data_IF_652623414686
#
_entry.id   IF_652623414686
#
_cell.length_a   1.000
_cell.length_b   1.000
_cell.length_c   1.000
_cell.angle_alpha   90.00
_cell.angle_beta   90.00
_cell.angle_gamma   90.00
#
_symmetry.space_group_name_H-M   'P 1'
#
loop_
_entity.id
_entity.type
_entity.pdbx_description
1 polymer ?
#
# COMPACT_ATOMS: atom_id res chain seq x y z
N UNK A 1 -18.53 -7.46 8.81
CA UNK A 1 -18.04 -7.51 10.26
C UNK A 1 -17.48 -8.41 10.84
N UNK A 2 -16.78 -7.65 11.70
CA UNK A 2 -15.47 -8.55 12.82
C UNK A 2 -16.21 -9.52 13.13
N UNK A 3 -15.55 -10.78 13.29
CA UNK A 3 -15.72 -12.09 13.42
C UNK A 3 -14.64 -12.35 14.62
N UNK A 4 -14.84 -12.51 16.30
CA UNK A 4 -13.80 -13.12 16.64
C UNK A 4 -13.76 -14.64 16.55
N UNK A 5 -12.73 -14.96 17.54
CA UNK A 5 -12.28 -16.42 17.21
C UNK A 5 -13.28 -16.92 18.58
N UNK A 6 -13.87 -18.03 17.77
CA UNK A 6 -14.93 -19.04 19.32
C UNK A 6 -13.44 -19.38 20.83
N UNK A 7 -12.28 -19.61 20.73
CA UNK A 7 -11.59 -19.99 21.60
C UNK A 7 -10.94 -18.70 22.33
N UNK A 8 -10.09 -17.85 21.81
CA UNK A 8 -10.16 -16.61 21.99
C UNK A 8 -11.07 -15.75 21.63
N UNK A 9 -11.83 -14.96 22.37
CA UNK A 9 -12.95 -14.07 22.60
C UNK A 9 -11.74 -12.47 22.48
N UNK A 10 -11.53 -11.66 21.89
CA UNK A 10 -10.53 -10.41 21.47
C UNK A 10 -9.92 -10.88 20.44
N UNK A 11 -9.62 -12.12 19.79
CA UNK A 11 -8.49 -12.35 18.74
C UNK A 11 -9.51 -12.07 17.61
N UNK A 12 -9.28 -11.46 16.30
CA UNK A 12 -9.99 -11.49 15.34
C UNK A 12 -9.87 -13.22 14.70
N UNK A 13 -10.75 -13.74 13.81
CA UNK A 13 -10.91 -14.67 13.20
C UNK A 13 -10.14 -14.59 11.87
N UNK A 14 -9.43 -15.34 11.29
CA UNK A 14 -8.76 -15.71 10.25
C UNK A 14 -9.32 -17.08 9.49
N UNK A 15 -9.71 -17.80 9.87
CA UNK A 15 -10.52 -19.02 9.47
C UNK A 15 -11.82 -19.28 9.94
N UNK A 16 -12.57 -19.20 8.66
CA UNK A 16 -14.15 -20.34 9.03
C UNK A 16 -14.49 -21.52 8.45
N UNK A 17 -14.57 -22.32 9.40
CA UNK A 17 -15.31 -23.21 9.15
C UNK A 17 -16.78 -23.38 8.41
N UNK A 18 -17.51 -23.73 7.11
CA UNK A 18 -19.00 -23.68 6.84
C UNK A 18 -19.72 -24.40 7.38
N UNK A 19 -18.92 -25.95 7.85
CA UNK A 19 -19.57 -26.92 8.50
C UNK A 19 -19.86 -26.55 9.93
N UNK A 20 -19.46 -26.43 10.64
CA UNK A 20 -19.02 -26.24 12.34
C UNK A 20 -19.65 -24.67 12.53
N UNK A 21 -19.75 -23.69 11.42
CA UNK A 21 -19.95 -22.66 11.77
C UNK A 21 -18.87 -22.16 12.65
N UNK A 22 -17.65 -22.49 12.44
CA UNK A 22 -16.88 -21.94 14.02
C UNK A 22 -15.89 -20.87 12.97
N UNK A 23 -15.13 -20.52 13.91
CA UNK A 23 -14.31 -19.13 13.50
C UNK A 23 -12.98 -19.36 14.56
N UNK A 24 -11.45 -19.23 13.96
CA UNK A 24 -10.54 -19.63 14.22
C UNK A 24 -10.13 -18.31 14.30
N UNK A 25 -8.68 -18.13 15.47
CA UNK A 25 -7.36 -17.19 14.99
C UNK A 25 -6.02 -18.05 14.48
N UNK A 26 -5.40 -17.33 14.05
CA UNK A 26 -3.88 -17.58 13.71
C UNK A 26 -3.73 -18.49 15.09
N UNK A 27 -3.71 -18.25 16.53
CA UNK A 27 -2.92 -19.10 17.90
C UNK A 27 -3.64 -20.70 17.39
N UNK A 28 -5.23 -20.66 17.51
CA UNK A 28 -6.19 -21.93 17.13
C UNK A 28 -5.58 -22.63 15.95
N UNK A 29 -4.67 -22.12 15.10
CA UNK A 29 -4.60 -22.93 13.83
C UNK A 29 -3.28 -22.31 13.13
N UNK A 30 -2.68 -22.65 14.08
CA UNK A 30 -0.39 -22.61 13.38
C UNK A 30 -0.17 -22.94 12.45
N UNK A 31 -1.17 -24.74 11.80
CA UNK A 31 -0.76 -25.58 10.97
C UNK A 31 -1.20 -24.87 10.22
N UNK A 32 -2.35 -24.19 9.40
CA UNK A 32 -3.08 -23.60 8.40
C UNK A 32 -2.62 -22.77 7.73
N UNK A 33 -1.78 -23.12 6.40
CA UNK A 33 -1.24 -22.19 5.24
C UNK A 33 -2.43 -21.20 4.90
N UNK A 34 -1.55 -20.08 5.72
CA UNK A 34 -2.50 -18.98 5.37
C UNK A 34 -1.98 -18.29 3.64
N UNK A 35 -0.82 -18.98 3.05
CA UNK A 35 -0.38 -18.74 1.81
C UNK A 35 -1.59 -19.09 0.61
N UNK A 36 -1.44 -21.20 0.94
CA UNK A 36 -2.01 -21.69 -0.21
C UNK A 36 -3.40 -21.43 0.41
N UNK A 37 -3.79 -20.29 1.40
CA UNK A 37 -5.60 -20.29 1.85
C UNK A 37 -5.81 -22.01 2.04
N UNK A 38 -5.10 -22.53 3.14
CA UNK A 38 -5.24 -24.60 3.35
C UNK A 38 -5.65 -24.73 4.71
N UNK A 39 -6.47 -24.80 5.52
CA UNK A 39 -6.55 -25.28 6.82
C UNK A 39 -7.66 -26.11 6.61
N UNK A 40 -7.76 -27.30 7.88
CA UNK A 40 -8.43 -28.01 8.17
C UNK A 40 -8.61 -27.99 9.44
N UNK A 41 -10.52 -27.91 9.33
CA UNK A 41 -10.89 -27.46 10.67
C UNK A 41 -10.59 -29.09 11.75
N UNK A 42 -10.24 -28.56 13.12
CA UNK A 42 -9.65 -29.53 13.71
C UNK A 42 -10.75 -30.60 14.33
N UNK A 43 -12.21 -29.83 14.22
CA UNK A 43 -13.27 -30.84 14.40
C UNK A 43 -13.81 -31.68 13.44
N UNK A 44 -13.82 -31.62 12.15
CA UNK A 44 -14.67 -32.00 11.21
C UNK A 44 -13.69 -32.26 9.97
N UNK A 45 -12.46 -32.47 10.22
CA UNK A 45 -11.37 -32.04 9.01
C UNK A 45 -11.40 -31.38 7.67
N UNK A 46 -12.47 -31.10 7.20
CA UNK A 46 -12.81 -30.42 6.29
C UNK A 46 -12.00 -29.22 5.98
N UNK A 47 -12.35 -28.48 4.63
CA UNK A 47 -11.67 -27.38 4.58
C UNK A 47 -11.87 -26.40 4.88
N UNK A 48 -11.36 -25.40 5.68
CA UNK A 48 -11.79 -24.06 6.22
C UNK A 48 -11.79 -23.00 4.97
N UNK A 49 -12.60 -21.79 5.33
CA UNK A 49 -12.32 -20.77 4.31
C UNK A 49 -11.62 -19.65 5.03
N UNK A 50 -10.77 -19.17 4.61
CA UNK A 50 -9.60 -18.12 4.93
C UNK A 50 -10.43 -16.88 4.86
N UNK A 51 -10.42 -15.68 6.12
CA UNK A 51 -10.86 -15.06 5.96
C UNK A 51 -9.85 -13.89 6.19
N UNK A 52 -8.89 -13.95 5.50
CA UNK A 52 -7.70 -12.58 5.42
C UNK A 52 -7.30 -12.50 6.64
N UNK A 53 -5.84 -11.46 6.63
CA UNK A 53 -5.41 -10.52 7.71
C UNK A 53 -6.36 -9.43 8.10
N UNK A 54 -7.50 -8.82 6.92
CA UNK A 54 -8.07 -7.63 6.93
C UNK A 54 -8.49 -7.40 8.22
N UNK A 55 -8.75 -8.19 9.32
CA UNK A 55 -9.52 -8.54 10.79
C UNK A 55 -8.48 -7.76 11.25
N UNK A 56 -7.07 -8.03 11.70
CA UNK A 56 -5.56 -7.49 12.23
C UNK A 56 -5.36 -6.18 11.84
N UNK A 57 -5.84 -6.02 10.67
CA UNK A 57 -4.99 -4.50 9.79
C UNK A 57 -5.81 -3.67 10.64
N UNK A 58 -4.68 -2.67 11.74
CA UNK A 58 -5.25 -1.05 11.84
C UNK A 58 -5.72 -0.25 10.88
N UNK A 59 -6.88 0.48 10.71
CA UNK A 59 -7.56 1.47 9.76
C UNK A 59 -6.48 2.47 9.67
N UNK A 60 -6.22 2.66 8.35
CA UNK A 60 -5.18 3.68 8.12
C UNK A 60 -5.25 4.89 8.44
N UNK A 61 -6.30 5.68 8.93
CA UNK A 61 -6.79 6.68 9.64
C UNK A 61 -6.57 6.72 10.77
N UNK A 62 -6.25 5.56 11.61
CA UNK A 62 -5.60 5.42 13.27
C UNK A 62 -4.08 5.05 13.29
N UNK A 63 -3.55 5.12 11.63
CA UNK A 63 -2.27 5.20 11.77
C UNK A 63 -1.39 6.30 11.15
N UNK A 64 -1.99 7.61 11.01
CA UNK A 64 -2.18 8.48 10.41
C UNK A 64 0.07 9.16 10.88
N UNK A 65 0.10 9.01 12.03
CA UNK A 65 1.19 8.98 12.73
C UNK A 65 2.03 8.40 12.19
N UNK A 66 2.19 7.18 12.07
CA UNK A 66 3.27 6.06 11.56
C UNK A 66 3.66 6.56 9.87
N UNK A 67 2.32 6.89 9.23
CA UNK A 67 3.10 8.18 7.88
C UNK A 67 3.84 8.89 7.34
N UNK A 68 3.43 9.86 8.53
CA UNK A 68 4.53 10.94 8.56
C UNK A 68 5.49 10.77 9.02
N UNK A 69 5.97 9.48 9.82
CA UNK A 69 7.21 9.08 10.23
C UNK A 69 7.94 8.01 9.19
N UNK A 70 7.00 7.52 8.42
CA UNK A 70 7.78 6.68 7.35
C UNK A 70 9.03 7.61 6.40
N UNK A 71 9.04 8.89 6.03
CA UNK A 71 10.14 9.58 5.33
C UNK A 71 11.48 9.30 6.01
N UNK A 72 10.99 9.94 7.44
CA UNK A 72 12.15 9.25 8.30
C UNK A 72 13.38 8.74 8.71
N UNK A 73 13.21 7.88 7.82
CA UNK A 73 13.64 6.46 7.82
C UNK A 73 14.65 6.75 7.25
N UNK A 74 16.08 6.00 7.91
CA UNK A 74 17.17 6.58 6.98
C UNK A 74 16.96 5.82 5.21
N UNK A 75 16.71 4.95 4.64
CA UNK A 75 16.53 4.92 3.32
C UNK A 75 15.98 6.05 2.84
N UNK A 76 14.54 5.76 2.83
CA UNK A 76 13.74 7.06 2.50
C UNK A 76 14.32 8.67 2.45
N UNK A 77 15.00 8.68 3.53
CA UNK A 77 15.94 10.14 4.05
C UNK A 77 16.68 10.31 3.13
N UNK A 78 17.48 9.59 2.72
CA UNK A 78 19.11 9.26 2.07
C UNK A 78 18.45 9.46 0.61
N UNK A 79 17.46 8.96 -0.12
CA UNK A 79 16.68 8.93 -1.31
C UNK A 79 16.69 10.19 -1.55
N UNK A 80 15.54 11.05 -0.59
CA UNK A 80 15.49 12.51 -0.51
C UNK A 80 16.41 13.57 -0.83
N UNK A 81 17.56 13.18 0.43
CA UNK A 81 18.54 13.89 0.45
C UNK A 81 19.37 14.03 -1.36
N UNK A 82 19.71 12.72 -1.94
CA UNK A 82 20.35 13.00 -2.57
C UNK A 82 18.95 13.43 -3.71
N UNK A 83 18.05 13.26 -4.19
CA UNK A 83 17.13 13.93 -5.00
C UNK A 83 16.92 15.77 -4.75
N UNK A 84 17.05 15.82 -3.74
CA UNK A 84 17.13 17.47 -3.58
C UNK A 84 18.66 18.39 -3.47
N UNK A 85 19.39 17.89 -2.62
CA UNK A 85 21.07 18.31 -2.51
C UNK A 85 21.78 18.00 -4.21
N UNK A 86 21.57 17.00 -4.61
CA UNK A 86 22.15 17.17 -6.01
C UNK A 86 22.12 17.94 -6.77
N UNK A 87 20.74 18.23 -7.29
CA UNK A 87 19.94 19.38 -7.73
C UNK A 87 20.57 20.79 -7.72
N UNK A 88 20.86 21.34 -5.99
CA UNK A 88 21.58 22.49 -5.88
C UNK A 88 22.93 23.16 -6.38
N UNK A 89 23.60 21.41 -6.68
CA UNK A 89 25.49 22.09 -6.88
C UNK A 89 25.26 21.33 -8.45
N UNK A 90 23.90 20.97 -9.08
CA UNK A 90 23.96 20.84 -10.52
C UNK A 90 24.01 22.28 -11.48
N UNK A 91 24.93 22.45 -12.26
CA UNK A 91 24.81 23.60 -13.37
C UNK A 91 23.71 23.97 -13.91
N UNK A 92 23.70 25.06 -14.05
CA UNK A 92 22.07 26.03 -14.52
C UNK A 92 22.45 26.09 -16.11
N UNK A 93 22.51 24.52 -16.61
CA UNK A 93 22.37 24.08 -17.89
C UNK A 93 21.67 22.89 -18.27
N UNK A 94 22.10 22.69 -19.87
CA UNK A 94 21.27 21.09 -20.02
C UNK A 94 21.54 20.15 -19.06
N UNK A 95 22.84 20.10 -18.88
CA UNK A 95 23.38 18.99 -18.13
C UNK A 95 22.67 18.56 -16.76
N UNK A 96 22.47 20.09 -15.78
CA UNK A 96 22.10 20.04 -14.64
C UNK A 96 19.71 19.41 -14.91
N UNK A 97 19.83 20.19 -15.59
CA UNK A 97 18.05 19.68 -16.09
C UNK A 97 17.82 18.25 -16.29
N UNK A 98 19.02 17.58 -16.96
CA UNK A 98 19.28 15.92 -17.19
C UNK A 98 18.98 15.61 -15.86
N UNK A 99 19.92 16.10 -14.90
CA UNK A 99 20.44 15.52 -13.60
C UNK A 99 19.00 15.95 -13.14
N UNK A 100 18.32 16.43 -13.03
CA UNK A 100 17.59 16.58 -11.98
C UNK A 100 16.08 16.01 -12.86
N UNK A 101 15.47 15.66 -13.95
CA UNK A 101 15.09 14.88 -14.57
C UNK A 101 15.29 13.46 -14.37
N UNK A 102 16.07 12.78 -14.30
CA UNK A 102 16.94 11.55 -14.20
C UNK A 102 16.09 11.46 -12.23
N UNK A 103 17.00 12.00 -11.44
CA UNK A 103 16.39 12.06 -10.09
C UNK A 103 15.51 12.16 -9.80
N UNK A 104 14.15 13.14 -10.34
CA UNK A 104 12.95 13.07 -10.69
C UNK A 104 12.43 11.28 -10.85
N UNK A 105 12.49 11.03 -11.85
CA UNK A 105 12.36 9.50 -12.01
C UNK A 105 12.89 8.82 -11.64
N UNK A 106 13.88 8.69 -10.42
CA UNK A 106 14.26 7.82 -10.03
C UNK A 106 13.49 7.72 -8.59
N UNK A 107 13.25 9.23 -7.93
CA UNK A 107 12.65 9.22 -6.89
C UNK A 107 10.61 8.74 -7.28
N UNK A 108 10.26 8.77 -8.76
CA UNK A 108 8.91 8.35 -8.57
C UNK A 108 9.07 7.02 -8.85
N UNK A 109 10.10 6.43 -9.20
CA UNK A 109 10.13 4.59 -9.26
C UNK A 109 10.38 4.03 -7.69
N UNK A 110 11.16 4.84 -6.91
CA UNK A 110 10.98 4.60 -6.08
C UNK A 110 10.14 4.73 -4.64
N UNK A 111 8.70 5.31 -4.95
CA UNK A 111 7.81 5.97 -4.33
C UNK A 111 6.60 4.63 -4.86
N UNK A 112 6.82 3.99 -6.61
CA UNK A 112 6.09 3.20 -6.72
C UNK A 112 7.03 1.60 -5.82
N UNK A 113 8.17 1.20 -5.71
CA UNK A 113 8.19 0.48 -5.11
C UNK A 113 8.32 0.36 -3.48
N UNK A 114 7.67 1.51 -3.00
CA UNK A 114 6.39 1.96 -1.54
C UNK A 114 5.77 1.25 -2.23
N UNK A 115 4.68 1.45 -2.57
CA UNK A 115 3.47 1.33 -3.02
C UNK A 115 3.24 -0.34 -2.90
N UNK A 116 4.04 -1.58 -3.67
CA UNK A 116 4.32 -2.38 -3.57
C UNK A 116 4.99 -3.39 -2.40
N UNK A 117 6.16 -2.60 -2.01
CA UNK A 117 6.48 -3.34 -0.73
C UNK A 117 5.41 -3.40 0.26
N UNK A 118 4.83 -1.81 0.51
CA UNK A 118 3.89 -1.76 1.70
C UNK A 118 2.57 -2.86 1.28
N UNK A 119 2.42 -2.78 0.24
CA UNK A 119 1.31 -3.44 -0.28
C UNK A 119 1.21 -5.29 -0.31
N UNK A 120 2.44 -5.39 -0.27
CA UNK A 120 3.39 -7.22 0.09
C UNK A 120 3.18 -7.31 1.45
N UNK A 121 2.65 -6.11 2.73
CA UNK A 121 2.78 -6.29 4.09
C UNK A 121 4.31 -5.72 4.46
N UNK A 122 4.92 -5.23 3.62
CA UNK A 122 5.99 -5.05 4.33
C UNK A 122 6.15 -3.60 4.74
N UNK A 123 5.85 -2.92 6.23
CA UNK A 123 5.99 -2.21 6.70
C UNK A 123 6.99 -1.13 7.02
N UNK A 124 8.26 -1.69 6.79
CA UNK A 124 9.68 -0.91 6.72
C UNK A 124 9.83 -0.32 5.17
N UNK A 125 10.59 0.98 5.13
CA UNK A 125 10.79 1.02 3.67
C UNK A 125 12.13 0.12 2.56
N UNK A 126 11.88 0.14 1.19
CA UNK A 126 12.78 -0.73 0.86
C UNK A 126 14.34 0.27 0.70
N UNK A 127 15.07 -0.66 0.27
CA UNK A 127 16.23 -0.03 0.43
C UNK A 127 16.67 0.90 -0.38
N UNK A 128 17.73 1.77 -0.58
CA UNK A 128 17.61 3.15 -1.15
C UNK A 128 18.40 2.63 -2.85
N UNK A 129 19.34 1.71 -2.88
CA UNK A 129 19.36 1.33 -3.94
C UNK A 129 18.58 0.85 -4.90
N UNK A 130 17.42 0.40 -4.53
CA UNK A 130 15.87 0.18 -5.34
C UNK A 130 15.68 1.24 -6.01
N UNK A 131 15.73 3.05 -5.65
CA UNK A 131 16.01 3.91 -6.30
C UNK A 131 16.67 4.34 -7.43
N UNK A 132 18.07 3.71 -7.34
CA UNK A 132 19.03 3.82 -8.70
C UNK A 132 19.74 2.33 -9.05
N UNK A 133 18.63 1.43 -8.93
CA UNK A 133 19.27 0.51 -9.99
C UNK A 133 18.40 0.45 -11.33
N UNK A 134 18.70 -0.26 -12.69
CA UNK A 134 18.61 -0.02 -13.87
C UNK A 134 17.12 -0.42 -14.20
N UNK A 135 16.52 -1.44 -13.06
CA UNK A 135 16.01 -2.03 -13.25
C UNK A 135 14.38 -1.71 -12.62
N UNK A 136 12.91 -1.71 -13.22
CA UNK A 136 12.22 -1.38 -12.51
C UNK A 136 11.82 0.25 -12.98
N UNK A 137 12.05 0.74 -14.17
CA UNK A 137 11.92 1.92 -14.83
C UNK A 137 10.87 1.99 -15.56
N UNK A 138 10.24 0.87 -15.67
CA UNK A 138 8.68 0.28 -16.84
C UNK A 138 7.90 1.06 -15.78
N UNK A 139 8.26 1.35 -14.93
CA UNK A 139 6.73 1.68 -14.15
C UNK A 139 6.49 2.86 -14.28
N UNK A 140 7.34 3.97 -14.38
CA UNK A 140 7.37 5.08 -14.94
C UNK A 140 7.13 5.67 -16.03
N UNK A 141 7.42 4.96 -17.11
CA UNK A 141 7.02 4.58 -18.45
C UNK A 141 5.36 4.87 -18.42
N UNK A 142 5.48 3.86 -18.11
CA UNK A 142 3.63 3.43 -17.48
C UNK A 142 2.73 4.30 -17.38
N UNK A 143 3.46 5.11 -16.33
CA UNK A 143 2.63 6.06 -15.39
C UNK A 143 2.38 7.44 -16.35
N UNK A 144 3.48 7.46 -17.07
CA UNK A 144 3.62 8.90 -18.05
C UNK A 144 2.99 8.57 -19.00
N UNK A 145 2.37 7.09 -19.55
CA UNK A 145 1.53 6.89 -20.53
C UNK A 145 0.24 6.84 -20.41
N UNK A 146 -0.17 6.29 -18.53
CA UNK A 146 -1.32 6.82 -17.98
C UNK A 146 -1.91 8.02 -17.90
N UNK A 147 -0.78 9.01 -17.73
CA UNK A 147 -0.89 10.36 -17.55
C UNK A 147 -1.43 11.68 -19.18
N UNK A 148 -0.47 10.59 -19.81
CA UNK A 148 -1.08 11.37 -21.39
C UNK A 148 -2.60 10.66 -21.82
N UNK A 149 -2.63 9.77 -21.31
CA UNK A 149 -3.67 9.01 -21.62
C UNK A 149 -4.99 10.23 -21.04
N UNK A 150 -5.06 10.22 -19.80
CA UNK A 150 -5.65 10.56 -18.66
C UNK A 150 -6.10 12.45 -19.04
N UNK A 151 -4.80 13.25 -19.44
CA UNK A 151 -4.61 14.18 -20.08
C UNK A 151 -5.47 14.02 -21.15
N UNK A 152 -4.84 13.29 -22.02
CA UNK A 152 -5.85 13.11 -23.12
C UNK A 152 -7.02 13.53 -23.69
N UNK A 153 -7.73 12.61 -22.64
CA UNK A 153 -9.39 12.84 -22.29
C UNK A 153 -9.77 13.75 -21.88
N UNK A 154 -9.11 14.37 -20.93
CA UNK A 154 -9.32 15.84 -20.33
C UNK A 154 -9.09 16.89 -21.59
N UNK A 155 -8.08 17.33 -22.70
CA UNK A 155 -8.03 18.00 -23.91
C UNK A 155 -8.95 17.64 -24.89
N UNK A 156 -9.51 16.65 -24.95
CA UNK A 156 -10.64 15.99 -26.04
C UNK A 156 -12.24 16.02 -25.38
N UNK A 157 -12.24 16.08 -23.78
CA UNK A 157 -13.72 16.67 -23.59
C UNK A 157 -13.48 18.00 -23.66
N UNK A 158 -12.94 18.99 -23.26
CA UNK A 158 -12.27 20.68 -23.62
C UNK A 158 -12.75 20.70 -25.12
N UNK A 159 -12.48 19.88 -26.05
CA UNK A 159 -12.58 20.41 -27.51
C UNK A 159 -14.10 19.68 -27.92
N UNK A 160 -14.32 18.89 -27.60
CA UNK A 160 -15.58 18.34 -27.73
C UNK A 160 -16.79 18.61 -26.71
N UNK A 161 -16.61 19.06 -26.23
CA UNK A 161 -17.59 19.10 -25.31
C UNK A 161 -17.74 20.81 -24.29
N UNK A 162 -16.69 21.40 -24.36
CA UNK A 162 -16.62 23.12 -23.93
C UNK A 162 -16.03 22.81 -22.24
N UNK A 163 -16.43 24.05 -22.14
CA UNK A 163 -15.79 24.20 -20.38
C UNK A 163 -16.40 23.21 -19.51
N UNK A 164 -17.95 23.19 -19.76
CA UNK A 164 -18.54 22.16 -18.43
C UNK A 164 -18.19 20.28 -18.26
N UNK A 165 -18.21 20.02 -20.08
CA UNK A 165 -17.72 18.68 -19.81
C UNK A 165 -16.20 18.63 -19.41
N UNK A 166 -15.38 19.71 -19.93
CA UNK A 166 -13.78 19.66 -19.37
C UNK A 166 -13.94 19.69 -17.25
N UNK A 167 -14.54 20.36 -17.46
CA UNK A 167 -14.72 20.52 -15.35
C UNK A 167 -15.22 18.87 -15.04
N UNK A 168 -15.84 18.24 -15.29
CA UNK A 168 -16.30 17.01 -15.39
C UNK A 168 -15.46 15.81 -15.41
N UNK A 169 -14.97 16.00 -16.48
CA UNK A 169 -13.66 15.12 -17.38
C UNK A 169 -12.37 15.76 -15.73
N UNK A 170 -11.71 17.06 -15.89
CA UNK A 170 -10.89 17.10 -14.48
C UNK A 170 -11.39 16.04 -13.31
N UNK A 171 -12.90 16.63 -12.41
CA UNK A 171 -13.12 16.11 -11.32
C UNK A 171 -13.03 14.55 -11.78
N UNK A 172 -13.14 13.97 -12.33
CA UNK A 172 -13.64 12.48 -12.56
C UNK A 172 -12.07 11.96 -12.45
N UNK A 173 -10.99 12.62 -13.36
CA UNK A 173 -9.60 12.09 -13.56
C UNK A 173 -8.91 12.55 -12.18
N UNK A 174 -9.05 13.67 -11.39
CA UNK A 174 -8.46 14.09 -10.35
C UNK A 174 -8.75 12.52 -9.41
N UNK A 175 -10.15 12.59 -9.31
CA UNK A 175 -10.61 11.66 -7.89
C UNK A 175 -10.34 9.77 -8.98
N UNK A 176 -10.10 9.41 -9.76
CA UNK A 176 -9.83 8.18 -10.17
C UNK A 176 -7.94 8.19 -10.39
N UNK A 177 -7.82 9.20 -10.08
CA UNK A 177 -6.14 9.47 -10.33
C UNK A 177 -5.24 8.14 -9.14
N UNK A 178 -5.83 8.01 -7.93
CA UNK A 178 -5.11 7.45 -6.92
C UNK A 178 -5.49 6.18 -7.18
N UNK A 179 -6.89 5.39 -7.37
CA UNK A 179 -7.52 4.05 -8.01
C UNK A 179 -6.54 3.72 -9.34
N UNK A 180 -5.64 4.62 -9.92
CA UNK A 180 -4.98 4.46 -11.19
C UNK A 180 -4.02 4.10 -11.02
N UNK A 181 -3.01 4.93 -10.19
CA UNK A 181 -1.82 4.55 -9.55
C UNK A 181 -1.88 3.06 -8.85
N UNK A 182 -2.54 2.73 -7.88
CA UNK A 182 -2.99 1.48 -7.34
C UNK A 182 -3.41 0.32 -8.53
N UNK A 183 -4.08 0.63 -9.72
CA UNK A 183 -4.51 -0.86 -9.95
C UNK A 183 -2.99 -0.86 -11.19
N UNK A 184 -2.31 0.31 -11.44
CA UNK A 184 -1.08 0.17 -12.36
C UNK A 184 0.03 -0.56 -11.13
N UNK A 185 -0.16 -0.25 -10.05
CA UNK A 185 1.53 -0.95 -9.01
C UNK A 185 0.59 -2.37 -9.24
N UNK A 186 -0.52 -2.70 -9.03
CA UNK A 186 -1.40 -3.89 -9.36
C UNK A 186 -0.98 -4.75 -10.27
N UNK A 187 -1.22 -4.29 -11.46
CA UNK A 187 -1.37 -4.96 -12.88
C UNK A 187 -0.30 -4.94 -13.72
N UNK A 188 0.72 -3.67 -13.83
CA UNK A 188 1.65 -3.69 -14.19
C UNK A 188 0.84 -3.24 -16.15
N UNK A 189 -0.41 -2.65 -15.71
CA UNK A 189 -1.19 -2.81 -17.33
C UNK A 189 -2.26 -1.08 -17.61
N UNK A 190 -1.39 -0.85 -18.73
CA UNK A 190 -2.00 0.75 -18.66
C UNK A 190 -3.58 0.66 -19.11
N UNK A 191 -3.66 -0.23 -19.76
CA UNK A 191 -5.03 -0.62 -20.22
C UNK A 191 -6.06 -0.82 -18.85
N UNK A 192 -5.40 -1.52 -17.97
CA UNK A 192 -6.56 -1.28 -16.81
C UNK A 192 -6.37 -0.31 -15.94
N UNK A 193 -5.57 0.09 -15.81
CA UNK A 193 -5.00 1.58 -15.18
C UNK A 193 -5.84 2.98 -15.92
N UNK A 194 -6.27 2.95 -16.93
CA UNK A 194 -7.32 3.87 -17.43
C UNK A 194 -8.53 3.14 -17.34
N UNK A 195 -8.95 2.06 -17.64
CA UNK A 195 -10.46 1.58 -17.68
C UNK A 195 -11.25 1.93 -16.81
N UNK A 196 -12.09 3.39 -16.93
CA UNK A 196 -12.97 3.76 -15.96
C UNK A 196 -13.88 2.30 -14.82
N UNK A 197 -13.71 1.44 -15.68
CA UNK A 197 -14.62 0.30 -15.26
C UNK A 197 -14.16 -0.62 -14.32
N UNK A 198 -12.90 -0.80 -14.43
CA UNK A 198 -11.62 -1.78 -13.13
C UNK A 198 -11.43 -0.55 -12.39
N UNK A 199 -11.46 0.56 -12.65
CA UNK A 199 -11.26 1.90 -11.61
C UNK A 199 -12.62 1.91 -10.89
N UNK A 200 -13.95 2.01 -11.38
CA UNK A 200 -15.42 2.39 -10.44
C UNK A 200 -14.99 0.86 -9.55
N UNK A 201 -15.06 -0.54 -10.20
CA UNK A 201 -15.09 -1.55 -9.26
C UNK A 201 -13.77 -1.52 -8.15
N UNK A 202 -13.00 -1.37 -8.48
CA UNK A 202 -11.82 -0.65 -7.55
C UNK A 202 -12.01 0.36 -6.12
N UNK A 203 -12.50 1.56 -6.60
CA UNK A 203 -13.85 2.10 -5.91
C UNK A 203 -14.14 1.97 -4.40
N UNK A 204 -15.29 1.37 -5.57
CA UNK A 204 -16.60 0.39 -5.10
C UNK A 204 -16.09 -0.83 -4.07
N UNK A 205 -14.97 -1.60 -4.27
CA UNK A 205 -14.66 -2.91 -3.56
C UNK A 205 -13.95 -2.34 -2.23
N UNK A 206 -13.22 -0.60 -2.46
CA UNK A 206 -13.17 -0.55 -0.75
C UNK A 206 -13.74 0.33 -0.46
N UNK A 207 -14.95 1.21 -1.06
CA UNK A 207 -15.97 1.68 -0.34
C UNK A 207 -15.84 2.96 0.15
N UNK A 208 -16.28 3.51 1.26
CA UNK A 208 -16.48 4.84 1.99
C UNK A 208 -15.15 5.42 2.62
N UNK A 209 -14.32 4.24 2.79
CA UNK A 209 -12.38 4.63 3.24
C UNK A 209 -11.38 4.88 2.27
N UNK A 210 -12.21 4.82 1.00
CA UNK A 210 -11.62 5.36 -0.57
C UNK A 210 -12.17 6.82 -0.87
N UNK A 211 -13.52 7.53 0.20
CA UNK A 211 -13.20 9.16 0.15
C UNK A 211 -12.67 9.72 1.25
N UNK A 212 -12.04 9.11 2.51
CA UNK A 212 -11.87 9.33 3.81
C UNK A 212 -10.35 9.30 3.12
N UNK A 213 -9.29 8.27 2.28
CA UNK A 213 -8.28 8.67 1.96
C UNK A 213 -8.08 9.29 1.16
N UNK A 214 -8.81 9.61 0.13
CA UNK A 214 -8.98 10.93 -0.20
C UNK A 214 -9.01 11.96 -0.23
N UNK A 215 -9.86 12.21 0.60
CA UNK A 215 -9.66 13.51 1.57
C UNK A 215 -8.31 13.92 2.22
N UNK A 216 -7.88 12.91 2.99
CA UNK A 216 -5.99 13.12 3.44
C UNK A 216 -5.57 13.03 2.04
N UNK A 217 -5.54 12.65 0.99
CA UNK A 217 -4.75 12.95 0.20
C UNK A 217 -4.57 14.30 -0.78
N UNK A 218 -5.90 14.79 -0.34
CA UNK A 218 -6.18 16.68 -0.43
C UNK A 218 -5.43 17.43 0.01
N UNK A 219 -5.90 16.81 1.67
CA UNK A 219 -5.29 18.01 2.57
C UNK A 219 -3.47 17.43 2.51
N UNK A 220 -2.83 16.53 2.65
CA UNK A 220 -1.96 16.76 2.23
C UNK A 220 -1.20 17.20 0.96
N UNK A 221 -2.19 17.46 -0.19
CA UNK A 221 -1.32 18.04 -1.26
C UNK A 221 -1.62 19.48 -0.90
N UNK A 222 -2.48 19.66 -0.30
CA UNK A 222 -2.67 21.32 -0.34
C UNK A 222 -1.59 22.08 1.19
N UNK A 223 -1.24 20.93 2.59
CA UNK A 223 -0.51 21.30 3.25
C UNK A 223 0.80 21.35 2.68
N UNK A 224 1.38 20.28 1.58
CA UNK A 224 2.97 20.27 0.72
C UNK A 224 2.56 21.52 0.10
N UNK A 225 1.72 21.94 -1.19
CA UNK A 225 1.68 23.23 -1.20
C UNK A 225 2.10 25.15 -0.83
N UNK A 226 1.01 24.65 0.74
CA UNK A 226 1.45 26.02 1.09
C UNK A 226 2.53 25.88 1.75
N UNK A 227 3.13 24.72 2.17
CA UNK A 227 4.97 24.56 2.62
C UNK A 227 5.94 25.27 1.82
N UNK A 228 5.40 24.76 0.84
CA UNK A 228 6.37 24.92 -0.29
C UNK A 228 6.44 26.40 -0.72
N UNK A 229 4.76 27.20 -0.90
CA UNK A 229 5.09 28.39 -0.79
C UNK A 229 5.05 29.32 -0.04
N UNK A 230 5.42 28.87 1.34
CA UNK A 230 6.14 29.66 2.53
C UNK A 230 7.35 29.26 2.36
N UNK A 231 8.14 28.19 2.10
CA UNK A 231 9.36 28.14 1.52
C UNK A 231 9.73 29.67 1.02
N UNK A 232 9.34 29.29 0.10
CA UNK A 232 9.71 30.40 -1.47
C UNK A 232 9.58 31.83 -1.09
N UNK A 233 8.28 32.14 -0.70
CA UNK A 233 8.17 33.52 -0.28
C UNK A 233 9.34 34.32 1.19
N UNK A 234 9.36 33.02 2.35
CA UNK A 234 10.11 33.78 3.10
C UNK A 234 11.56 33.02 3.43
N UNK A 235 11.90 32.65 2.30
CA UNK A 235 13.66 31.97 2.13
C UNK A 235 14.24 32.29 0.90
N UNK A 236 15.26 32.71 0.92
CA UNK A 236 16.04 33.08 0.01
C UNK A 236 16.23 32.03 -1.30
N UNK A 237 16.18 32.09 -2.47
CA UNK A 237 16.14 30.55 -3.54
C UNK A 237 16.92 29.80 -3.15
N UNK A 238 18.28 29.95 -2.88
CA UNK A 238 19.37 28.71 -2.88
C UNK A 238 18.82 27.95 -1.52
N UNK A 239 17.77 28.24 -0.33
CA UNK A 239 17.51 27.37 1.24
C UNK A 239 15.93 27.30 0.33
N UNK A 240 15.37 28.22 -0.41
CA UNK A 240 13.77 27.75 -0.81
C UNK A 240 13.72 26.59 -1.93
N UNK A 241 14.52 26.36 -2.58
CA UNK A 241 14.53 25.47 -3.64
C UNK A 241 14.94 24.00 -3.02
N UNK A 242 16.01 23.59 -2.22
CA UNK A 242 16.50 22.24 -1.48
C UNK A 242 15.03 22.08 -0.54
N UNK A 243 14.61 22.89 0.54
CA UNK A 243 13.47 22.91 1.56
C UNK A 243 12.10 22.54 0.68
N UNK A 244 11.61 23.19 -0.41
CA UNK A 244 10.28 23.21 -1.18
C UNK A 244 10.40 21.76 -1.96
N UNK A 245 11.76 21.45 -2.26
CA UNK A 245 12.14 19.78 -2.91
C UNK A 245 11.98 18.78 -1.77
N UNK A 246 12.47 18.81 -0.60
CA UNK A 246 12.63 18.15 0.69
C UNK A 246 10.87 17.87 0.93
N UNK A 247 10.32 19.52 0.65
CA UNK A 247 8.87 19.07 1.31
C UNK A 247 7.84 18.00 0.27
N UNK A 248 8.51 18.45 -0.70
CA UNK A 248 7.34 17.43 -1.98
C UNK A 248 7.83 16.43 -1.95
N UNK A 249 8.75 15.85 -1.99
CA UNK A 249 9.77 14.39 -2.05
C UNK A 249 8.81 13.52 -0.86
N UNK A 250 9.43 14.31 0.27
CA UNK A 250 8.61 14.27 1.64
C UNK A 250 6.93 13.55 1.60
N UNK A 251 5.97 14.73 1.38
CA UNK A 251 4.97 14.62 1.30
C UNK A 251 4.15 13.26 -0.34
N UNK A 252 4.51 13.29 -0.99
CA UNK A 252 4.91 12.28 -2.47
C UNK A 252 5.02 10.99 -1.98
N UNK A 253 6.11 10.62 -0.80
CA UNK A 253 6.56 9.90 -0.33
C UNK A 253 5.25 8.78 0.74
N UNK A 254 4.63 10.19 1.82
CA UNK A 254 3.45 9.75 2.29
C UNK A 254 2.67 9.33 1.32
N UNK A 255 2.10 9.93 0.37
CA UNK A 255 0.56 9.77 -0.63
C UNK A 255 1.14 8.18 -0.65
N UNK A 256 1.88 8.13 -1.50
CA UNK A 256 2.50 6.64 -2.22
C UNK A 256 2.25 5.27 -0.78
N UNK A 257 3.02 5.88 0.00
CA UNK A 257 2.85 4.51 1.50
C UNK A 257 1.59 4.78 1.78
N UNK A 258 0.88 6.17 1.66
CA UNK A 258 -0.91 5.33 2.36
C UNK A 258 -1.54 4.95 1.31
N UNK A 259 -0.95 4.90 -0.38
CA UNK A 259 -1.92 4.03 -1.49
C UNK A 259 -1.31 2.36 -1.06
N UNK A 260 -0.19 2.00 -0.59
CA UNK A 260 0.27 1.12 -0.65
C UNK A 260 -0.08 0.25 0.17
N UNK A 261 -0.57 1.40 1.62
CA UNK A 261 -1.17 0.65 2.77
C UNK A 261 -3.11 0.23 2.44
N UNK A 262 -3.70 0.85 1.78
CA UNK A 262 -5.17 0.72 1.65
C UNK A 262 -4.81 -0.49 0.66
N UNK A 263 -3.76 -0.98 -0.18
CA UNK A 263 -3.77 -2.17 -0.91
C UNK A 263 -3.63 -3.41 0.08
N UNK A 264 -2.77 -3.24 1.06
CA UNK A 264 -2.53 -4.07 2.18
C UNK A 264 -4.06 -4.44 3.00
N UNK A 265 -4.64 -3.20 3.10
CA UNK A 265 -5.55 -3.32 4.13
C UNK A 265 -6.73 -3.95 3.57
N UNK A 266 -7.07 -3.67 2.19
CA UNK A 266 -7.93 -4.01 1.28
C UNK A 266 -7.73 -5.15 0.39
N UNK A 267 -6.78 -6.18 0.57
CA UNK A 267 -5.77 -6.87 -0.46
C UNK A 267 -6.77 -7.95 -0.92
N UNK A 268 -7.97 -9.24 0.25
CA UNK A 268 -8.94 -9.69 0.25
C UNK A 268 -10.39 -9.56 -0.58
N UNK A 269 -10.42 -8.15 -0.61
CA UNK A 269 -11.32 -7.12 -1.33
C UNK A 269 -11.23 -7.43 -2.97
N UNK A 270 -9.66 -6.77 -3.30
CA UNK A 270 -9.16 -6.54 -4.43
C UNK A 270 -8.69 -8.19 -4.92
N UNK A 271 -8.66 -9.09 -4.70
CA UNK A 271 -8.72 -10.34 -4.60
C UNK A 271 -6.98 -10.75 -4.89
N UNK A 272 -5.84 -9.81 -4.13
CA UNK A 272 -4.88 -10.01 -4.29
C UNK A 272 -4.77 -10.39 -2.84
N UNK A 273 -3.11 -11.51 -2.63
CA UNK A 273 -2.81 -11.63 -1.65
C UNK A 273 -1.63 -11.61 -1.41
N UNK A 274 -0.49 -11.19 -0.57
CA UNK A 274 0.32 -10.53 -0.10
C UNK A 274 1.68 -11.62 0.96
N UNK A 275 2.42 -12.13 0.79
CA UNK A 275 3.54 -13.06 0.83
C UNK A 275 4.01 -12.25 2.23
N UNK A 276 3.52 -12.29 3.48
CA UNK A 276 4.40 -12.23 4.73
C UNK A 276 6.03 -13.00 4.05
N UNK A 277 6.73 -12.62 4.10
CA UNK A 277 8.34 -13.21 3.72
C UNK A 277 9.02 -12.64 4.68
N UNK A 278 9.40 -13.44 6.08
CA UNK A 278 10.48 -13.23 7.42
C UNK A 278 11.03 -14.68 6.60
N UNK A 279 12.45 -14.92 6.51
CA UNK A 279 13.33 -16.02 5.90
C UNK A 279 13.31 -16.18 7.33
N UNK A 280 12.73 -17.05 7.25
CA UNK A 280 12.96 -18.56 8.60
C UNK A 280 13.29 -19.96 7.78
N UNK A 281 14.23 -20.64 7.55
CA UNK A 281 14.57 -21.72 7.04
C UNK A 281 13.67 -22.45 7.12
N UNK A 282 13.12 -23.58 6.41
CA UNK A 282 11.69 -24.28 6.15
C UNK A 282 11.88 -25.47 7.50
N UNK A 283 13.20 -25.95 7.69
CA UNK A 283 13.61 -26.86 8.91
C UNK A 283 13.31 -26.37 10.23
N UNK A 284 13.44 -24.89 10.10
CA UNK A 284 13.29 -24.65 11.72
C UNK A 284 11.55 -23.94 11.93
N UNK A 285 10.72 -23.81 10.59
CA UNK A 285 8.94 -23.66 10.64
C UNK A 285 8.38 -25.02 10.80
N UNK A 286 9.07 -26.46 10.31
CA UNK A 286 8.14 -27.43 10.28
C UNK A 286 8.67 -27.90 11.99
N UNK A 287 8.99 -27.29 12.34
CA UNK A 287 9.41 -27.91 13.91
C UNK A 287 9.04 -27.28 14.92
N UNK A 288 8.23 -25.58 14.68
CA UNK A 288 7.51 -25.01 15.80
C UNK A 288 6.41 -24.64 14.93
N UNK A 289 6.22 -25.46 14.08
CA UNK A 289 4.71 -25.78 13.77
C UNK A 289 3.75 -26.62 14.37
N UNK A 290 4.44 -27.73 14.27
CA UNK A 290 4.33 -28.85 15.34
C UNK A 290 3.78 -28.88 16.95
N UNK A 291 5.02 -27.90 17.28
CA UNK A 291 4.80 -27.61 18.70
C UNK A 291 3.65 -26.68 19.02
N UNK A 292 3.38 -25.52 18.19
CA UNK A 292 2.56 -24.79 17.98
C UNK A 292 1.00 -25.29 17.81
N UNK A 293 1.05 -26.53 16.78
CA UNK A 293 0.18 -27.03 16.96
C UNK A 293 -0.69 -27.90 17.80
N UNK A 294 0.08 -28.54 18.88
CA UNK A 294 0.22 -29.61 19.90
C UNK A 294 -0.37 -28.26 21.22
N UNK A 295 0.37 -27.11 21.35
CA UNK A 295 -0.21 -26.39 22.09
C UNK A 295 -1.74 -25.55 21.80
N UNK A 296 -2.04 -25.42 20.64
CA UNK A 296 -3.22 -24.99 20.12
C UNK A 296 -4.23 -25.73 20.36
N UNK A 297 -4.15 -27.04 20.26
CA UNK A 297 -5.26 -28.60 20.21
C UNK A 297 -5.46 -28.12 21.79
N UNK A 298 -4.15 -27.99 22.87
CA UNK A 298 -4.41 -28.07 24.20
C UNK A 298 -5.45 -27.16 24.85
N UNK A 299 -5.13 -25.77 24.39
CA UNK A 299 -5.56 -24.87 24.78
C UNK A 299 -7.20 -24.54 24.13
N UNK A 300 -7.44 -25.47 23.03
CA UNK A 300 -9.17 -25.79 22.85
C UNK A 300 -9.95 -26.60 23.41
N UNK A 301 -9.11 -28.03 23.50
CA UNK A 301 -9.00 -28.96 24.41
C UNK A 301 -9.83 -28.65 25.93
N UNK A 302 -8.76 -27.71 26.81
CA UNK A 302 -9.25 -27.44 27.89
C UNK A 302 -10.39 -26.40 27.87
N UNK A 303 -10.46 -25.30 26.94
CA UNK A 303 -11.52 -24.31 26.75
C UNK A 303 -13.15 -25.35 26.29
N UNK A 304 -12.87 -26.53 25.34
CA UNK A 304 -14.21 -27.58 25.77
C UNK A 304 -14.29 -28.51 26.74
N UNK A 305 -13.82 -28.32 27.75
CA UNK A 305 -13.48 -29.33 28.56
C UNK A 305 -13.12 -30.95 28.56
N UNK A 306 -12.29 -31.05 27.56
CA UNK A 306 -11.71 -32.41 27.42
C UNK A 306 -10.20 -32.86 28.03
N UNK A 307 -10.68 -32.71 29.39
CA UNK A 307 -9.27 -33.13 30.32
C UNK A 307 -8.66 -33.79 29.76
N UNK A 308 -9.35 -35.38 29.78
CA UNK A 308 -8.71 -36.32 29.36
C UNK A 308 -7.49 -36.57 28.44
N UNK A 309 -7.81 -35.36 27.36
CA UNK A 309 -6.81 -35.25 25.79
C UNK A 309 -5.63 -34.23 26.40
N UNK A 310 -5.61 -34.11 27.62
CA UNK A 310 -4.48 -33.47 28.28
C UNK A 310 -3.34 -33.85 28.81
N UNK A 311 -2.96 -35.22 28.53
CA UNK A 311 -2.05 -35.65 29.29
C UNK A 311 -0.80 -36.08 28.23
#
# INVERSE_FOLDING_TARGET
MKHDCHYHPGDPAKWHCGECQMHYCSRCMPDADTRQRRGLCPRCSKAMRYLGAATEVVPFWQRVGAFFRYPFHTDPLIVIAICTLVPVVAPANIIGLIIWLVLALALFKYTYAVINHTAEGHLKPPAVSVAFTGSGFDIVVLQLLVFVLMGGLVGAAAMLGGPILMMLAVAFVVLALPASIMVLAMERSVGAAVNPMNLAVLISRIGTPYFLLYGYLILLTLASGAAQDFAVNHFPMWVAQPLAGFLNSTFTLILFHMLGYLLFQYQEELGFASDLQDEISETDQHQRDRSSRFDADLDMNLKDGNYDRVQ
#
